data_IF_955994941900
#
_entry.id   IF_955994941900
#
_cell.length_a   1.000
_cell.length_b   1.000
_cell.length_c   1.000
_cell.angle_alpha   90.00
_cell.angle_beta   90.00
_cell.angle_gamma   90.00
#
_symmetry.space_group_name_H-M   'P 1'
#
loop_
_entity.id
_entity.type
_entity.pdbx_description
1 polymer ?
#
# COMPACT_ATOMS: atom_id res chain seq x y z
N UNK A 1 19.69 -46.81 55.45
CA UNK A 1 20.64 -46.36 53.82
C UNK A 1 19.73 -46.05 53.46
N UNK A 2 19.20 -44.26 52.86
CA UNK A 2 17.85 -44.12 51.74
C UNK A 2 19.34 -43.40 50.84
N UNK A 3 18.88 -43.81 49.74
CA UNK A 3 19.29 -43.32 48.67
C UNK A 3 18.18 -41.97 48.19
N UNK A 4 18.98 -40.76 47.98
CA UNK A 4 18.19 -40.04 47.60
C UNK A 4 18.02 -39.76 45.99
N UNK A 5 16.52 -39.98 45.56
CA UNK A 5 15.93 -39.69 44.26
C UNK A 5 16.69 -38.28 43.64
N UNK A 6 17.28 -38.47 42.43
CA UNK A 6 17.85 -37.64 41.19
C UNK A 6 16.58 -37.40 40.35
N UNK A 7 16.14 -36.17 40.43
CA UNK A 7 14.88 -35.44 39.79
C UNK A 7 15.49 -34.75 38.63
N UNK A 8 15.97 -35.17 37.48
CA UNK A 8 16.49 -35.02 36.19
C UNK A 8 14.75 -33.92 35.90
N UNK A 9 15.02 -32.71 35.74
CA UNK A 9 14.44 -31.80 35.13
C UNK A 9 14.46 -32.03 33.43
N UNK A 10 13.54 -31.76 33.27
CA UNK A 10 12.91 -32.11 31.48
C UNK A 10 13.29 -30.64 31.03
N UNK A 11 14.07 -30.50 30.38
CA UNK A 11 14.49 -29.24 29.38
C UNK A 11 13.09 -28.87 28.96
N UNK A 12 13.05 -27.71 29.15
CA UNK A 12 11.66 -27.13 28.81
C UNK A 12 11.88 -26.98 27.08
N UNK A 13 10.30 -27.32 26.45
CA UNK A 13 10.16 -27.13 24.78
C UNK A 13 10.00 -25.70 24.43
N UNK A 14 11.13 -24.97 23.88
CA UNK A 14 11.12 -23.84 23.26
C UNK A 14 10.23 -23.87 22.13
N UNK A 15 9.27 -23.16 22.76
CA UNK A 15 8.02 -22.85 21.62
C UNK A 15 8.83 -21.93 20.71
N UNK A 16 9.24 -22.55 19.36
CA UNK A 16 9.42 -22.24 18.13
C UNK A 16 8.84 -20.85 17.65
N UNK A 17 9.10 -19.39 18.17
CA UNK A 17 8.40 -18.36 18.03
C UNK A 17 8.76 -18.46 16.08
N UNK A 18 7.59 -19.16 15.21
CA UNK A 18 7.39 -18.49 13.86
C UNK A 18 7.81 -16.80 13.68
N UNK A 19 8.69 -16.76 12.79
CA UNK A 19 8.76 -15.44 12.62
C UNK A 19 7.47 -14.87 12.00
N UNK A 20 7.18 -13.85 13.01
CA UNK A 20 6.28 -12.87 12.23
C UNK A 20 6.32 -12.44 10.61
N UNK A 21 5.62 -13.32 9.66
CA UNK A 21 5.42 -12.42 8.37
C UNK A 21 4.20 -11.74 8.84
N UNK A 22 4.45 -10.36 9.11
CA UNK A 22 3.66 -9.20 8.68
C UNK A 22 4.70 -7.80 9.27
N UNK A 23 4.69 -7.19 8.64
CA UNK A 23 4.99 -5.44 8.91
C UNK A 23 4.53 -5.02 10.37
N UNK A 24 5.06 -4.45 11.28
CA UNK A 24 4.23 -4.08 12.51
C UNK A 24 3.82 -2.99 11.99
N UNK A 25 2.26 -3.00 12.46
CA UNK A 25 1.69 -1.93 12.42
C UNK A 25 2.59 -0.55 12.93
N UNK A 26 3.31 -0.82 13.58
CA UNK A 26 3.68 -0.04 15.10
C UNK A 26 4.93 0.79 14.10
N UNK A 27 5.32 0.32 13.24
CA UNK A 27 5.87 1.49 11.99
C UNK A 27 5.22 2.45 11.04
N UNK A 28 3.96 2.75 11.34
CA UNK A 28 2.92 3.43 11.06
C UNK A 28 3.57 4.75 10.74
N UNK A 29 3.66 5.83 9.44
CA UNK A 29 4.41 6.98 9.50
C UNK A 29 3.71 7.66 10.51
N UNK A 30 2.59 7.94 11.05
CA UNK A 30 1.89 8.76 12.60
C UNK A 30 2.78 7.94 13.57
N UNK A 31 3.72 7.01 13.92
CA UNK A 31 4.16 6.85 15.17
C UNK A 31 3.40 6.29 16.04
N UNK A 32 2.28 5.89 16.16
CA UNK A 32 1.37 5.12 17.19
C UNK A 32 1.36 3.93 16.78
N UNK A 33 1.26 3.41 17.73
CA UNK A 33 1.46 1.46 17.51
C UNK A 33 -0.03 1.11 17.30
N UNK A 34 -0.16 0.20 16.07
CA UNK A 34 -1.13 -0.03 16.01
C UNK A 34 -1.99 -0.73 17.56
N UNK A 35 -3.45 -0.68 17.68
CA UNK A 35 -4.11 -1.46 18.68
C UNK A 35 -4.11 -2.83 18.22
N UNK A 36 -4.21 -3.96 19.56
CA UNK A 36 -4.36 -5.20 19.46
C UNK A 36 -5.63 -6.04 18.15
N UNK A 37 -6.67 -4.86 18.42
CA UNK A 37 -7.74 -5.23 16.96
C UNK A 37 -7.35 -4.68 16.11
N UNK A 38 -6.80 -3.41 15.48
CA UNK A 38 -6.11 -2.99 14.19
C UNK A 38 -5.15 -4.29 13.91
N UNK A 39 -4.36 -4.96 14.70
CA UNK A 39 -3.32 -6.03 14.41
C UNK A 39 -4.27 -7.19 13.85
N UNK A 40 -4.88 -7.38 14.82
CA UNK A 40 -5.72 -8.77 14.53
C UNK A 40 -6.57 -9.01 12.81
N UNK A 41 -7.28 -7.16 12.69
CA UNK A 41 -7.93 -7.57 11.52
C UNK A 41 -6.94 -6.96 10.60
N UNK A 42 -5.60 -6.86 10.55
CA UNK A 42 -4.07 -6.72 9.48
C UNK A 42 -4.16 -8.36 9.32
N UNK A 43 -3.87 -9.23 10.53
CA UNK A 43 -3.09 -10.11 10.00
C UNK A 43 -4.25 -11.29 9.64
N UNK A 44 -6.05 -10.99 9.70
CA UNK A 44 -7.19 -11.44 9.47
C UNK A 44 -7.05 -11.37 7.58
N UNK A 45 -6.67 -9.71 7.08
CA UNK A 45 -6.60 -9.33 6.14
C UNK A 45 -5.55 -10.32 5.13
N UNK A 46 -4.61 -9.92 5.65
CA UNK A 46 -3.33 -10.50 4.97
C UNK A 46 -3.71 -12.22 4.25
N UNK A 47 -3.80 -12.66 5.86
CA UNK A 47 -4.32 -14.26 5.57
C UNK A 47 -5.08 -14.44 4.70
N UNK A 48 -6.31 -13.55 4.85
CA UNK A 48 -7.21 -13.76 3.87
C UNK A 48 -6.75 -13.83 1.86
N UNK A 49 -5.86 -12.95 2.10
CA UNK A 49 -5.21 -12.29 0.80
C UNK A 49 -4.05 -14.05 0.15
N UNK A 50 -3.34 -14.36 1.42
CA UNK A 50 -2.61 -15.45 1.07
C UNK A 50 -3.39 -16.71 0.85
N UNK A 51 -5.38 -17.04 1.17
CA UNK A 51 -5.87 -17.93 0.53
C UNK A 51 -6.41 -17.47 -0.58
N UNK A 52 -6.63 -16.62 -0.78
CA UNK A 52 -6.63 -16.56 -2.52
C UNK A 52 -5.41 -16.24 -3.30
N UNK A 53 -4.36 -16.00 -2.86
CA UNK A 53 -3.26 -16.17 -3.44
C UNK A 53 -2.90 -17.92 -4.23
N UNK A 54 -3.24 -18.02 -2.66
CA UNK A 54 -2.70 -20.08 -2.35
C UNK A 54 -3.75 -21.09 -2.41
N UNK A 55 -4.65 -20.84 -3.02
CA UNK A 55 -6.02 -21.33 -2.31
C UNK A 55 -5.58 -22.66 -2.15
N UNK A 56 -5.00 -23.99 -2.93
CA UNK A 56 -4.50 -25.18 -2.50
C UNK A 56 -3.17 -25.19 -1.86
N UNK A 57 -2.60 -24.26 -1.26
CA UNK A 57 -1.37 -24.38 -0.76
C UNK A 57 -0.12 -23.56 -1.11
N UNK A 58 0.66 -23.52 -0.32
CA UNK A 58 1.69 -22.67 -0.94
C UNK A 58 2.60 -23.06 -2.20
N UNK A 59 2.43 -24.02 -2.64
CA UNK A 59 3.26 -24.74 -3.78
C UNK A 59 2.45 -24.06 -5.38
N UNK A 60 1.03 -23.41 -4.74
CA UNK A 60 0.19 -23.60 -6.14
C UNK A 60 -0.74 -22.15 -5.85
N UNK A 61 -0.10 -21.64 -6.64
CA UNK A 61 -0.65 -20.12 -6.79
C UNK A 61 -1.82 -20.31 -8.16
N UNK A 62 -2.78 -19.26 -7.62
CA UNK A 62 -4.49 -19.25 -8.55
C UNK A 62 -4.24 -19.13 -9.32
N UNK A 63 -4.71 -19.91 -10.75
CA UNK A 63 -4.06 -19.57 -12.33
C UNK A 63 -4.56 -18.19 -12.39
N UNK A 64 -5.85 -17.54 -11.91
CA UNK A 64 -6.66 -16.32 -11.59
C UNK A 64 -5.50 -15.12 -11.79
N UNK A 65 -4.99 -15.55 -10.75
CA UNK A 65 -4.22 -13.84 -10.27
C UNK A 65 -2.60 -14.03 -11.17
N UNK A 66 -1.92 -15.14 -11.50
CA UNK A 66 -1.20 -15.49 -12.41
C UNK A 66 -1.63 -14.49 -14.31
N UNK A 67 -3.24 -15.20 -14.18
CA UNK A 67 -3.49 -14.75 -15.43
C UNK A 67 -3.48 -13.11 -15.35
N UNK A 68 -3.75 -12.41 -14.30
CA UNK A 68 -3.92 -10.74 -14.26
C UNK A 68 -2.47 -10.42 -13.95
N UNK A 69 -1.63 -10.76 -13.63
CA UNK A 69 -0.12 -10.24 -13.37
C UNK A 69 0.21 -10.02 -14.62
N UNK A 70 -0.08 -11.46 -15.78
CA UNK A 70 0.42 -11.03 -17.10
C UNK A 70 -0.99 -10.51 -17.98
N UNK A 71 -1.68 -9.44 -17.34
CA UNK A 71 -2.50 -8.81 -17.88
C UNK A 71 -3.87 -9.18 -18.58
N UNK A 72 -3.67 -10.36 -18.41
CA UNK A 72 -5.40 -11.38 -18.63
C UNK A 72 -6.57 -10.78 -17.83
N UNK A 73 -6.91 -9.68 -17.71
CA UNK A 73 -7.95 -9.51 -17.06
C UNK A 73 -9.60 -9.52 -18.16
N UNK A 74 -10.42 -10.13 -16.75
CA UNK A 74 -12.16 -10.34 -17.67
C UNK A 74 -11.98 -8.96 -17.58
N UNK A 75 -13.74 -8.84 -18.51
CA UNK A 75 -14.44 -7.61 -18.81
C UNK A 75 -14.94 -6.60 -17.42
N UNK A 76 -15.07 -7.47 -16.42
CA UNK A 76 -15.62 -6.45 -15.26
C UNK A 76 -14.15 -6.03 -14.37
N UNK A 77 -13.12 -6.67 -14.50
CA UNK A 77 -11.51 -5.95 -14.31
C UNK A 77 -11.53 -4.72 -14.74
N UNK A 78 -11.43 -4.93 -16.38
CA UNK A 78 -11.25 -3.54 -17.01
C UNK A 78 -12.22 -2.57 -17.03
N UNK A 79 -14.02 -3.38 -16.72
CA UNK A 79 -14.54 -1.94 -16.97
C UNK A 79 -14.68 -0.78 -15.50
N UNK A 80 -13.82 -1.90 -14.61
CA UNK A 80 -13.50 -1.42 -13.09
C UNK A 80 -12.63 -0.16 -13.20
N UNK A 81 -11.34 0.15 -14.07
CA UNK A 81 -10.39 0.73 -14.33
C UNK A 81 -10.71 1.50 -15.48
N UNK A 82 -11.90 1.72 -16.32
CA UNK A 82 -12.19 2.29 -17.51
C UNK A 82 -11.84 3.79 -17.50
N UNK A 83 -12.05 4.14 -16.29
CA UNK A 83 -12.05 5.53 -16.20
C UNK A 83 -10.51 6.18 -15.28
N UNK A 84 -9.65 5.65 -15.26
CA UNK A 84 -8.25 5.73 -14.86
C UNK A 84 -7.72 6.82 -15.43
N UNK A 85 -7.00 8.16 -14.79
CA UNK A 85 -6.24 8.82 -15.02
C UNK A 85 -4.85 8.87 -14.80
N UNK A 86 -3.87 8.54 -15.43
CA UNK A 86 -3.77 8.29 -17.20
C UNK A 86 -4.70 6.92 -17.04
N UNK A 87 -5.05 6.54 -18.46
CA UNK A 87 -5.56 5.21 -18.71
C UNK A 87 -4.60 3.74 -18.34
N UNK A 88 -5.05 3.14 -18.03
CA UNK A 88 -4.30 1.73 -17.73
C UNK A 88 -3.58 1.46 -19.33
N UNK A 89 -2.43 0.84 -18.70
CA UNK A 89 -1.97 0.21 -19.90
C UNK A 89 -1.57 -0.56 -19.70
N UNK A 90 -1.15 -1.51 -21.10
CA UNK A 90 -1.15 -3.43 -20.71
C UNK A 90 0.62 -3.50 -20.79
N UNK A 91 1.12 -3.14 -19.42
CA UNK A 91 2.22 -3.32 -19.26
C UNK A 91 1.93 -4.09 -17.76
N UNK A 92 3.46 -4.92 -17.58
CA UNK A 92 3.61 -5.47 -16.52
C UNK A 92 3.31 -4.96 -15.00
N UNK A 93 3.47 -3.60 -14.96
CA UNK A 93 3.45 -2.36 -13.80
C UNK A 93 2.36 -2.58 -13.89
N UNK A 94 1.31 -1.29 -14.33
CA UNK A 94 0.00 -1.31 -14.61
C UNK A 94 -0.96 -2.94 -14.51
N UNK A 95 -0.43 -4.36 -15.18
CA UNK A 95 -0.68 -5.02 -14.78
C UNK A 95 -1.03 -5.24 -13.35
N UNK A 96 0.74 -5.38 -12.33
CA UNK A 96 0.70 -5.63 -10.96
C UNK A 96 -0.30 -4.70 -10.31
N UNK A 97 -0.18 -3.70 -10.06
CA UNK A 97 -1.14 -2.62 -9.73
C UNK A 97 -2.79 -3.23 -10.29
N UNK A 98 -3.32 -3.30 -11.07
CA UNK A 98 -4.64 -3.38 -10.99
C UNK A 98 -4.43 -5.16 -10.51
N UNK A 99 -3.85 -5.93 -10.58
CA UNK A 99 -4.14 -6.82 -9.46
C UNK A 99 -3.94 -6.63 -8.46
N UNK A 100 -3.25 -6.17 -7.51
CA UNK A 100 -3.17 -5.74 -6.36
C UNK A 100 -4.76 -4.75 -5.79
N UNK A 101 -4.70 -4.17 -6.59
CA UNK A 101 -5.95 -3.10 -6.15
C UNK A 101 -7.38 -4.26 -6.04
N UNK A 102 -7.77 -4.59 -7.30
CA UNK A 102 -8.50 -5.89 -7.33
C UNK A 102 -8.93 -6.61 -6.41
N UNK A 103 -7.83 -7.81 -5.65
CA UNK A 103 -7.10 -8.60 -4.51
C UNK A 103 -7.63 -7.72 -3.68
N UNK A 104 -7.11 -6.40 -3.16
CA UNK A 104 -7.39 -5.73 -2.14
C UNK A 104 -9.01 -5.29 -1.83
N UNK A 105 -9.84 -4.77 -2.69
CA UNK A 105 -11.16 -4.55 -2.89
C UNK A 105 -11.87 -6.06 -2.50
N UNK A 106 -11.51 -7.05 -3.14
CA UNK A 106 -12.50 -8.29 -3.03
C UNK A 106 -12.12 -8.81 -1.95
N UNK A 107 -11.12 -8.45 -0.96
CA UNK A 107 -10.73 -9.22 0.35
C UNK A 107 -11.48 -8.09 1.71
N UNK A 108 -11.76 -6.44 0.84
CA UNK A 108 -12.04 -5.97 2.07
C UNK A 108 -13.40 -5.94 1.92
N UNK A 109 -14.10 -6.39 0.35
CA UNK A 109 -15.49 -6.44 0.49
C UNK A 109 -16.04 -7.92 1.43
N UNK A 110 -15.48 -8.60 1.03
CA UNK A 110 -15.23 -10.24 1.44
C UNK A 110 -15.67 -9.76 3.37
N UNK A 111 -14.90 -9.22 3.74
CA UNK A 111 -14.41 -8.60 5.30
C UNK A 111 -15.69 -8.26 6.06
N UNK A 112 -16.18 -7.03 5.35
CA UNK A 112 -17.00 -6.29 5.59
C UNK A 112 -18.56 -7.11 5.52
N UNK A 113 -18.70 -7.75 4.59
CA UNK A 113 -19.87 -8.59 4.00
C UNK A 113 -20.25 -10.15 5.27
N UNK A 114 -19.11 -9.68 5.82
CA UNK A 114 -19.36 -10.90 7.43
C UNK A 114 -18.85 -10.21 8.44
N UNK A 115 -19.41 -8.92 8.49
CA UNK A 115 -19.31 -7.85 9.50
C UNK A 115 -18.31 -7.06 10.55
N UNK A 116 -17.41 -7.33 9.61
CA UNK A 116 -16.17 -7.02 9.74
C UNK A 116 -16.13 -5.54 9.70
N UNK A 117 -15.75 -4.46 10.40
CA UNK A 117 -15.29 -3.20 9.82
C UNK A 117 -13.56 -2.97 9.84
N UNK A 118 -13.28 -2.23 8.82
CA UNK A 118 -11.41 -2.73 8.76
C UNK A 118 -11.13 -0.73 8.65
N UNK A 119 -10.67 -0.75 9.48
CA UNK A 119 -10.24 0.46 9.69
C UNK A 119 -9.59 1.44 8.55
N UNK A 120 -9.33 2.34 8.06
CA UNK A 120 -8.36 2.66 6.43
C UNK A 120 -7.44 2.30 6.72
N UNK A 121 -6.48 2.77 7.96
CA UNK A 121 -5.25 2.34 8.30
C UNK A 121 -4.60 0.69 7.99
N UNK A 122 -5.28 -0.01 8.29
CA UNK A 122 -5.58 -1.30 8.05
C UNK A 122 -5.44 -1.32 6.63
N UNK A 123 -6.85 -1.14 5.75
CA UNK A 123 -6.67 -1.25 4.53
C UNK A 123 -5.28 -0.62 3.82
N UNK A 124 -4.71 0.29 3.94
CA UNK A 124 -3.57 1.20 3.54
C UNK A 124 -2.54 0.11 3.71
N UNK A 125 -1.97 -0.39 5.28
CA UNK A 125 -1.09 -1.17 5.38
C UNK A 125 -1.66 -2.45 4.77
N UNK A 126 -2.56 -3.10 4.96
CA UNK A 126 -2.48 -4.37 3.88
C UNK A 126 -2.41 -3.99 2.39
N UNK A 127 -2.81 -3.28 2.07
CA UNK A 127 -3.01 -3.26 0.73
C UNK A 127 -1.37 -2.81 -0.10
N UNK A 128 -0.21 -2.39 1.19
CA UNK A 128 0.99 -2.57 0.25
C UNK A 128 1.48 -3.67 0.91
N UNK A 129 1.49 -4.34 1.97
CA UNK A 129 1.76 -5.70 1.88
C UNK A 129 1.13 -6.26 0.59
N UNK A 130 -0.02 -6.71 0.30
CA UNK A 130 -0.65 -7.11 -1.27
C UNK A 130 0.38 -6.90 -2.40
N UNK A 131 0.58 -5.49 -2.34
CA UNK A 131 1.45 -5.27 -3.39
C UNK A 131 2.96 -5.95 -3.37
N UNK A 132 3.55 -5.69 -2.61
CA UNK A 132 4.85 -6.45 -2.25
C UNK A 132 4.65 -8.42 -2.64
N UNK A 133 3.85 -8.48 -1.51
CA UNK A 133 3.55 -10.18 -2.02
C UNK A 133 3.47 -10.28 -3.54
N UNK A 134 2.73 -9.70 -4.39
CA UNK A 134 2.27 -9.78 -5.77
C UNK A 134 3.54 -9.59 -6.77
N UNK A 135 4.55 -8.52 -6.17
CA UNK A 135 5.60 -8.33 -6.47
C UNK A 135 6.78 -9.28 -6.87
N UNK A 136 6.86 -9.76 -5.44
CA UNK A 136 7.34 -11.04 -5.45
C UNK A 136 7.16 -12.06 -6.26
N UNK A 137 6.10 -12.29 -6.08
CA UNK A 137 5.36 -13.16 -6.95
C UNK A 137 5.83 -13.19 -8.70
N UNK A 138 4.93 -11.95 -9.07
CA UNK A 138 5.35 -11.87 -10.29
C UNK A 138 7.32 -11.67 -10.72
N UNK A 139 8.29 -11.28 -10.08
CA UNK A 139 9.44 -11.34 -10.48
C UNK A 139 9.93 -13.30 -10.30
N UNK A 140 9.26 -13.86 -9.28
CA UNK A 140 9.69 -15.23 -9.44
C UNK A 140 9.29 -15.89 -10.62
N UNK A 141 8.11 -15.25 -11.29
CA UNK A 141 7.45 -16.04 -12.09
C UNK A 141 8.39 -15.25 -13.63
N UNK A 142 9.24 -14.06 -13.71
CA UNK A 142 9.52 -13.83 -14.60
C UNK A 142 8.61 -12.86 -15.20
N UNK A 143 7.51 -12.06 -14.57
CA UNK A 143 6.81 -11.11 -15.28
C UNK A 143 7.13 -9.88 -15.46
N UNK A 144 7.83 -9.51 -13.81
CA UNK A 144 8.42 -8.17 -13.89
C UNK A 144 9.90 -8.12 -12.85
N UNK A 145 10.68 -7.69 -13.10
CA UNK A 145 12.04 -7.43 -12.72
C UNK A 145 12.17 -5.76 -12.22
N UNK A 146 11.82 -5.59 -10.94
CA UNK A 146 11.72 -4.34 -10.73
C UNK A 146 12.81 -3.44 -9.31
N UNK A 147 12.71 -2.48 -10.02
CA UNK A 147 13.80 -1.67 -9.52
C UNK A 147 12.99 -0.92 -7.63
N UNK A 148 13.81 -0.56 -7.17
CA UNK A 148 13.07 0.18 -6.10
C UNK A 148 12.16 1.60 -6.76
N UNK A 149 12.73 2.12 -7.78
CA UNK A 149 11.93 3.08 -8.13
C UNK A 149 10.62 3.18 -8.92
N UNK A 150 10.99 1.47 -9.71
CA UNK A 150 9.58 1.06 -10.32
C UNK A 150 8.58 0.99 -9.35
N UNK A 151 8.96 -0.13 -8.44
CA UNK A 151 8.24 -0.65 -6.90
C UNK A 151 6.91 0.68 -6.38
N UNK A 152 8.12 1.42 -5.91
CA UNK A 152 7.30 3.23 -5.82
C UNK A 152 6.38 3.37 -6.52
N UNK A 153 6.74 3.64 -8.14
CA UNK A 153 5.37 4.25 -9.34
C UNK A 153 4.82 3.14 -9.10
N UNK A 154 4.78 1.95 -9.05
CA UNK A 154 3.61 0.78 -8.97
C UNK A 154 2.81 0.87 -7.92
N UNK A 155 3.01 1.22 -6.77
CA UNK A 155 2.52 1.23 -5.46
C UNK A 155 1.58 2.78 -5.54
N UNK A 156 2.02 3.71 -6.23
CA UNK A 156 1.28 5.23 -6.44
C UNK A 156 -0.20 5.15 -7.50
N UNK A 157 0.76 4.09 -8.18
CA UNK A 157 -0.30 3.55 -9.22
C UNK A 157 -1.75 3.20 -8.88
N UNK A 158 -1.38 2.17 -8.08
CA UNK A 158 -2.23 1.23 -7.36
C UNK A 158 -3.22 1.96 -6.21
N UNK A 159 -2.49 2.95 -5.30
CA UNK A 159 -3.36 3.96 -4.62
C UNK A 159 -4.05 4.83 -5.46
N UNK A 160 -3.94 5.44 -6.82
CA UNK A 160 -4.66 6.00 -7.34
C UNK A 160 -5.99 4.91 -8.24
N UNK A 161 -5.82 3.92 -8.60
CA UNK A 161 -6.44 2.94 -8.99
C UNK A 161 -7.50 2.65 -8.18
N UNK A 162 -6.82 2.18 -6.56
CA UNK A 162 -7.90 1.85 -5.54
C UNK A 162 -8.84 3.16 -5.18
N UNK A 163 -8.14 4.49 -5.32
CA UNK A 163 -8.96 5.56 -4.85
C UNK A 163 -10.43 5.79 -5.80
N UNK A 164 -9.97 5.48 -7.04
CA UNK A 164 -11.23 5.45 -8.11
C UNK A 164 -12.53 4.45 -8.53
N UNK A 165 -11.60 3.38 -7.55
CA UNK A 165 -12.42 1.67 -7.72
C UNK A 165 -13.25 1.38 -6.55
N UNK A 166 -12.71 1.76 -5.57
CA UNK A 166 -12.87 1.44 -4.15
C UNK A 166 -14.31 2.36 -4.06
N UNK A 167 -15.25 1.31 -3.36
CA UNK A 167 -16.81 1.90 -3.10
C UNK A 167 -16.85 2.90 -1.63
N UNK A 168 -15.61 2.88 -1.16
CA UNK A 168 -15.43 3.36 0.03
C UNK A 168 -14.88 4.75 -0.09
N UNK A 169 -14.14 5.25 -1.31
CA UNK A 169 -13.85 6.33 -1.61
C UNK A 169 -14.98 6.96 -1.82
N UNK A 170 -15.24 8.23 -1.72
CA UNK A 170 -16.57 8.95 -2.02
C UNK A 170 -15.41 10.12 -2.42
N UNK A 171 -15.56 10.46 -4.10
CA UNK A 171 -14.85 11.14 -4.56
C UNK A 171 -15.12 12.80 -4.18
N UNK A 172 -16.68 13.13 -3.99
CA UNK A 172 -16.87 14.48 -3.47
C UNK A 172 -16.12 14.66 -2.47
N UNK A 173 -16.36 13.88 -1.01
CA UNK A 173 -15.78 14.15 0.25
C UNK A 173 -13.90 14.25 -0.19
N UNK A 174 -13.41 13.55 -0.56
CA UNK A 174 -11.73 13.19 -1.16
C UNK A 174 -11.44 14.84 -1.83
N UNK A 175 -12.46 15.26 -2.70
CA UNK A 175 -11.76 16.63 -3.43
C UNK A 175 -12.24 17.92 -2.49
N UNK A 176 -13.12 17.86 -1.75
CA UNK A 176 -13.43 18.89 -0.86
C UNK A 176 -12.02 18.70 0.32
N UNK A 177 -11.50 17.76 0.39
CA UNK A 177 -10.48 17.75 1.58
C UNK A 177 -9.13 18.27 1.03
N UNK A 178 -9.19 17.72 -0.40
CA UNK A 178 -7.91 18.34 -0.90
C UNK A 178 -7.97 20.00 -1.45
N UNK A 179 -9.49 20.04 -1.52
CA UNK A 179 -9.50 21.66 -1.59
C UNK A 179 -9.55 22.94 -0.39
N UNK A 180 -9.80 21.83 1.17
CA UNK A 180 -9.05 23.08 2.05
C UNK A 180 -7.70 22.65 2.59
N UNK A 181 -7.07 21.58 2.01
CA UNK A 181 -5.73 21.76 1.94
C UNK A 181 -5.25 22.46 1.14
N UNK A 182 -5.50 22.70 0.06
CA UNK A 182 -4.56 23.59 -0.98
C UNK A 182 -5.45 25.18 -0.44
N UNK A 183 -6.42 25.38 -0.11
CA UNK A 183 -6.68 26.66 0.36
C UNK A 183 -5.70 26.80 1.25
N UNK A 184 -5.40 26.28 2.40
CA UNK A 184 -4.75 26.66 3.72
C UNK A 184 -3.54 26.55 3.57
N UNK A 185 -2.60 25.46 2.35
CA UNK A 185 -1.87 25.82 1.95
C UNK A 185 -1.54 27.42 1.73
N UNK A 186 -1.94 27.50 0.73
CA UNK A 186 -2.28 29.36 -0.13
C UNK A 186 -2.64 30.13 0.99
N UNK A 187 -3.19 29.75 1.65
CA UNK A 187 -3.38 30.87 2.94
C UNK A 187 -1.86 30.83 4.30
N UNK A 188 -1.08 29.51 4.32
CA UNK A 188 -0.46 29.62 4.84
C UNK A 188 -0.80 29.04 6.21
N UNK A 189 -1.84 28.81 6.36
CA UNK A 189 -2.59 27.78 7.69
C UNK A 189 -2.29 25.89 7.40
N UNK A 190 -1.83 25.45 7.14
CA UNK A 190 -1.40 24.46 7.04
C UNK A 190 -1.45 23.55 8.24
N UNK A 191 -0.67 24.12 9.14
CA UNK A 191 -0.86 23.83 10.39
C UNK A 191 -2.40 23.65 11.48
N UNK A 192 -3.70 23.84 10.87
CA UNK A 192 -4.55 23.96 11.07
C UNK A 192 -5.78 22.75 10.35
N UNK A 193 -5.37 22.50 9.26
CA UNK A 193 -5.73 21.24 8.60
C UNK A 193 -4.98 19.96 8.85
N UNK A 194 -3.81 19.96 8.89
CA UNK A 194 -3.07 19.15 8.91
C UNK A 194 -2.13 19.45 10.04
N UNK A 195 -2.54 18.73 11.42
CA UNK A 195 -1.26 19.17 12.72
C UNK A 195 0.02 18.24 12.52
N UNK A 196 1.43 18.97 12.37
CA UNK A 196 2.46 18.60 12.24
C UNK A 196 2.63 18.67 10.76
N UNK A 197 1.97 19.00 9.86
CA UNK A 197 2.54 19.10 8.36
C UNK A 197 3.77 20.28 8.10
N UNK A 198 3.75 21.15 9.05
CA UNK A 198 5.00 22.58 9.18
C UNK A 198 6.28 21.89 8.37
N UNK A 199 6.49 20.53 9.04
CA UNK A 199 8.06 20.29 8.32
C UNK A 199 8.01 19.81 6.77
N UNK A 200 7.29 19.74 6.15
CA UNK A 200 6.60 19.73 5.02
C UNK A 200 7.07 20.87 4.18
N UNK A 201 8.67 21.12 4.19
CA UNK A 201 8.82 22.57 3.21
C UNK A 201 8.96 21.61 2.18
N UNK A 202 8.24 21.04 1.28
CA UNK A 202 8.95 20.44 0.01
C UNK A 202 8.19 20.40 -1.24
N UNK A 203 6.53 20.86 -1.12
CA UNK A 203 5.39 21.07 -2.27
C UNK A 203 5.71 22.27 -2.72
N UNK A 204 6.39 23.57 -2.15
CA UNK A 204 6.82 24.79 -3.11
C UNK A 204 7.06 24.83 -4.21
N UNK A 205 6.50 24.85 -5.52
CA UNK A 205 6.84 25.31 -6.66
C UNK A 205 8.15 26.50 -6.26
N UNK A 206 9.32 26.72 -6.37
CA UNK A 206 10.15 27.18 -6.61
C UNK A 206 9.82 27.80 -7.81
N UNK A 207 9.00 28.96 -8.23
CA UNK A 207 9.10 29.69 -9.07
C UNK A 207 10.29 30.25 -9.04
N UNK A 208 11.58 29.86 -10.28
CA UNK A 208 12.57 31.13 -10.61
C UNK A 208 12.31 32.17 -10.72
N UNK A 209 12.02 32.66 -9.74
CA UNK A 209 12.48 34.24 -9.99
C UNK A 209 13.70 34.49 -10.80
N UNK A 210 13.92 34.34 -12.01
CA UNK A 210 14.89 35.21 -12.54
C UNK A 210 14.84 36.57 -12.27
N UNK A 211 16.12 36.58 -11.52
CA UNK A 211 16.57 38.17 -11.09
C UNK A 211 16.65 38.52 -12.71
N UNK A 212 16.64 39.93 -13.41
CA UNK A 212 17.12 40.11 -14.72
C UNK A 212 18.34 41.15 -14.69
N UNK A 213 19.05 40.05 -14.77
CA UNK A 213 20.12 40.73 -15.06
C UNK A 213 20.33 42.01 -15.54
N UNK A 214 21.29 42.69 -15.37
CA UNK A 214 21.99 43.84 -15.55
C UNK A 214 22.96 44.03 -16.73
N UNK A 215 22.22 44.04 -17.70
CA UNK A 215 23.45 44.17 -18.96
C UNK A 215 24.31 45.52 -18.52
N UNK A 216 24.92 45.18 -18.18
CA UNK A 216 26.80 45.80 -18.11
C UNK A 216 26.79 46.23 -19.75
N UNK A 217 26.85 47.49 -20.28
CA UNK A 217 27.33 48.42 -21.26
C UNK A 217 29.17 48.11 -21.08
N UNK A 218 29.20 47.62 -21.52
CA UNK A 218 31.43 47.31 -22.33
C UNK A 218 30.56 48.64 -23.44
N UNK A 219 30.95 49.69 -23.23
CA UNK A 219 31.62 50.90 -24.45
C UNK A 219 32.84 50.38 -24.16
N UNK A 220 33.37 49.73 -25.58
CA UNK A 220 34.38 49.80 -25.75
C UNK A 220 35.05 50.76 -26.94
N UNK A 221 36.18 51.64 -26.47
CA UNK A 221 37.03 52.75 -27.34
C UNK A 221 37.85 52.41 -28.54
#
# INVERSE_FOLDING_TARGET
MMDPMNQMAAPGAQQGQQPAMGGDLRDSANGEAASPEEQAIYDRFVRTVMGVIYPEGPEQVSPQIMQNLQGQFDQRAQAMFAEAVPPVQATPNDSLAQTGVLLTIAVESAMERSGQQIPDDVVFHAGAEVMEMLAELAEAAGIVDLSEDEMNAVMLRAMDLYRISSPRVDPEALAAEFGQIIEADRAGNMDQVLPGATSFKGFGMQGEQQEPGEMEDEEDD
#
